data_IF_393643928896
#
_entry.id   IF_393643928896
#
_cell.length_a   1.000
_cell.length_b   1.000
_cell.length_c   1.000
_cell.angle_alpha   90.00
_cell.angle_beta   90.00
_cell.angle_gamma   90.00
#
_symmetry.space_group_name_H-M   'P 1'
#
loop_
_entity.id
_entity.type
_entity.pdbx_description
1 polymer ?
#
# COMPACT_ATOMS: atom_id res chain seq x y z
N UNK A 1 -14.06 13.36 9.30
CA UNK A 1 -15.02 12.58 9.32
C UNK A 1 -14.43 12.12 10.62
N UNK A 2 -14.90 11.95 11.77
CA UNK A 2 -14.44 10.86 12.72
C UNK A 2 -15.72 10.17 12.67
N UNK A 3 -15.35 9.18 13.75
CA UNK A 3 -15.66 7.58 13.72
C UNK A 3 -17.63 7.40 14.15
N UNK A 4 -17.74 8.58 14.64
CA UNK A 4 -19.37 8.36 14.72
C UNK A 4 -20.42 8.91 13.88
N UNK A 5 -19.76 9.74 12.45
CA UNK A 5 -20.03 10.32 11.66
C UNK A 5 -20.04 8.93 10.46
N UNK A 6 -18.69 8.34 10.66
CA UNK A 6 -18.28 6.73 9.92
C UNK A 6 -19.41 6.14 9.86
N UNK A 7 -19.65 5.42 11.37
CA UNK A 7 -20.10 4.76 11.63
C UNK A 7 -21.99 4.83 11.10
N UNK A 8 -22.64 6.03 11.28
CA UNK A 8 -23.93 6.82 10.51
C UNK A 8 -23.94 6.60 8.96
N UNK A 9 -22.76 6.42 8.34
CA UNK A 9 -22.85 6.70 6.72
C UNK A 9 -22.60 5.34 6.71
N UNK A 10 -21.69 4.39 7.27
CA UNK A 10 -21.83 2.75 6.93
C UNK A 10 -22.78 2.54 7.00
N UNK A 11 -24.21 2.76 8.20
CA UNK A 11 -25.61 1.34 7.84
C UNK A 11 -26.09 1.66 6.59
N UNK A 12 -26.25 2.98 5.89
CA UNK A 12 -27.15 3.32 5.10
C UNK A 12 -26.44 2.56 3.56
N UNK A 13 -24.76 2.91 3.24
CA UNK A 13 -24.36 2.34 2.74
C UNK A 13 -24.17 0.73 2.30
N UNK A 14 -24.11 0.34 3.43
CA UNK A 14 -24.14 -1.35 4.16
C UNK A 14 -25.49 -2.14 3.41
N UNK A 15 -26.66 -1.13 3.75
CA UNK A 15 -27.80 -1.54 3.64
C UNK A 15 -28.32 -1.60 1.88
N UNK A 16 -27.32 -0.40 1.71
CA UNK A 16 -27.49 -1.04 -0.36
C UNK A 16 -26.39 -1.66 -1.06
N UNK A 17 -25.44 -2.00 -0.29
CA UNK A 17 -24.71 -3.14 -0.79
C UNK A 17 -25.24 -4.79 -0.77
N UNK A 18 -25.91 -4.52 0.51
CA UNK A 18 -26.17 -6.06 0.94
C UNK A 18 -27.52 -6.13 0.29
N UNK A 19 -28.20 -4.93 -0.30
CA UNK A 19 -29.76 -4.63 -0.41
C UNK A 19 -30.42 -5.59 0.41
N UNK A 20 -30.51 -5.38 1.29
CA UNK A 20 -31.20 -5.58 2.68
C UNK A 20 -31.07 -4.43 3.83
N UNK A 21 -32.17 -3.97 4.02
CA UNK A 21 -32.51 -3.12 5.74
C UNK A 21 -31.98 -4.23 6.79
N UNK A 22 -31.56 -5.53 7.27
CA UNK A 22 -31.39 -6.23 7.98
C UNK A 22 -30.00 -6.29 8.07
N UNK A 23 -29.34 -5.18 8.35
CA UNK A 23 -27.86 -4.86 8.57
C UNK A 23 -27.14 -4.20 10.07
N UNK A 24 -26.41 -4.97 10.23
CA UNK A 24 -26.04 -3.91 11.76
C UNK A 24 -24.18 -3.55 11.38
N UNK A 25 -24.15 -2.61 11.59
CA UNK A 25 -22.13 -2.28 11.19
C UNK A 25 -22.46 -2.03 13.05
N UNK A 26 -20.79 -3.01 13.07
CA UNK A 26 -20.51 -2.19 14.27
C UNK A 26 -18.83 -2.27 13.94
N UNK A 27 -18.08 -1.91 15.46
CA UNK A 27 -16.75 -2.53 15.17
C UNK A 27 -16.18 -1.39 14.40
N UNK A 28 -16.32 -0.25 14.75
CA UNK A 28 -16.12 0.73 13.57
C UNK A 28 -15.00 1.33 14.55
N UNK A 29 -13.82 1.37 13.65
CA UNK A 29 -12.49 1.99 14.27
C UNK A 29 -11.66 2.22 13.54
N UNK A 30 -10.74 3.17 13.97
CA UNK A 30 -9.44 3.14 12.96
C UNK A 30 -8.52 2.55 12.92
N UNK A 31 -8.18 2.08 11.99
CA UNK A 31 -6.89 0.99 11.48
C UNK A 31 -5.09 1.84 11.93
N UNK A 32 -4.53 0.49 12.42
CA UNK A 32 -3.27 1.19 12.54
C UNK A 32 -2.35 1.86 11.10
N UNK A 33 -1.69 2.86 11.22
CA UNK A 33 -0.98 3.65 10.15
C UNK A 33 -0.90 4.96 10.29
N UNK A 34 -0.07 5.51 9.33
CA UNK A 34 -0.34 6.84 9.48
C UNK A 34 -0.68 7.97 8.52
N UNK A 35 -1.52 7.47 7.41
CA UNK A 35 -2.32 7.93 7.10
C UNK A 35 -3.77 8.35 7.84
N UNK A 36 -4.46 7.92 8.67
CA UNK A 36 -5.13 8.25 9.29
C UNK A 36 -6.58 8.35 9.03
N UNK A 37 -6.71 8.01 7.37
CA UNK A 37 -8.07 7.82 6.82
C UNK A 37 -8.38 5.86 6.58
N UNK A 38 -7.69 5.13 7.34
CA UNK A 38 -8.09 3.80 6.94
C UNK A 38 -8.70 3.28 8.68
N UNK A 39 -9.82 2.47 8.20
CA UNK A 39 -11.09 1.92 9.02
C UNK A 39 -11.26 0.62 9.01
N UNK A 40 -11.15 -0.47 10.23
CA UNK A 40 -11.98 -1.13 10.27
C UNK A 40 -13.14 -1.23 10.72
N UNK A 41 -13.90 -2.00 10.23
CA UNK A 41 -15.70 -2.43 10.66
C UNK A 41 -16.09 -3.35 10.29
N UNK A 42 -16.93 -3.73 11.13
CA UNK A 42 -17.90 -5.36 10.71
C UNK A 42 -19.08 -4.91 10.25
N UNK A 43 -19.95 -5.88 9.64
CA UNK A 43 -21.37 -6.46 9.39
C UNK A 43 -22.00 -7.26 9.76
N UNK A 44 -23.17 -7.12 10.15
CA UNK A 44 -23.82 -8.29 10.31
C UNK A 44 -25.38 -8.29 9.93
N UNK A 45 -25.47 -10.02 9.06
CA UNK A 45 -26.95 -9.53 8.50
C UNK A 45 -27.22 -10.93 9.38
N UNK A 46 -28.54 -11.42 8.23
CA UNK A 46 -29.12 -12.60 8.71
C UNK A 46 -28.22 -13.78 8.92
N UNK A 47 -27.40 -14.23 8.04
CA UNK A 47 -26.78 -15.17 7.78
C UNK A 47 -25.32 -15.42 7.62
N UNK A 48 -24.64 -13.93 8.24
CA UNK A 48 -23.10 -13.50 8.82
C UNK A 48 -22.54 -12.67 9.28
N UNK A 49 -21.52 -12.62 10.16
CA UNK A 49 -20.67 -11.50 10.29
C UNK A 49 -19.26 -11.71 9.29
N UNK A 50 -18.87 -10.27 8.40
CA UNK A 50 -17.86 -9.67 7.86
C UNK A 50 -17.39 -9.04 8.49
N UNK A 51 -15.75 -9.11 8.05
CA UNK A 51 -15.27 -7.63 8.80
C UNK A 51 -14.75 -7.13 7.52
N UNK A 52 -14.38 -5.54 7.51
CA UNK A 52 -13.93 -5.02 6.26
C UNK A 52 -13.24 -3.95 6.92
N UNK A 53 -12.39 -3.42 5.95
CA UNK A 53 -11.47 -2.34 5.51
C UNK A 53 -11.82 -1.26 5.16
N UNK A 54 -12.06 -0.16 4.83
CA UNK A 54 -12.26 0.36 4.02
C UNK A 54 -11.22 2.18 3.86
N UNK A 55 -10.64 2.48 3.18
CA UNK A 55 -9.46 3.42 2.60
C UNK A 55 -10.83 4.72 2.27
N UNK A 56 -10.52 5.97 3.01
CA UNK A 56 -11.16 7.34 2.54
C UNK A 56 -9.26 7.66 1.89
N UNK A 57 -9.61 9.08 0.98
CA UNK A 57 -8.01 10.13 1.28
C UNK A 57 -8.67 11.13 1.85
N UNK A 58 -7.60 12.00 2.40
CA UNK A 58 -7.50 12.79 3.21
C UNK A 58 -9.09 14.08 2.63
N UNK A 59 -9.42 14.50 3.69
CA UNK A 59 -9.91 15.97 2.93
C UNK A 59 -9.64 17.17 3.01
N UNK A 60 -10.26 17.66 2.20
CA UNK A 60 -9.81 19.34 1.86
C UNK A 60 -8.53 19.16 0.69
N UNK A 61 -8.24 18.25 0.28
CA UNK A 61 -6.89 18.05 -0.78
C UNK A 61 -7.25 17.64 -1.81
N UNK A 62 -6.84 17.64 -3.19
CA UNK A 62 -6.74 17.37 -4.32
C UNK A 62 -7.00 16.23 -4.56
N UNK A 63 -7.87 15.05 -4.19
CA UNK A 63 -7.65 13.26 -4.65
C UNK A 63 -6.60 13.04 -5.73
N UNK A 64 -5.38 13.25 -6.28
CA UNK A 64 -4.97 13.10 -6.72
C UNK A 64 -3.15 12.89 -6.41
N UNK A 65 -2.41 11.99 -7.02
CA UNK A 65 -1.26 11.18 -6.68
C UNK A 65 -1.50 10.03 -5.53
N UNK A 66 -0.87 10.10 -4.70
CA UNK A 66 -0.72 9.44 -3.27
C UNK A 66 -2.22 9.34 -2.30
N UNK A 67 -3.08 10.61 -2.44
CA UNK A 67 -4.01 11.04 -1.93
C UNK A 67 -5.04 10.40 -2.89
N UNK A 68 -4.95 9.97 -4.13
CA UNK A 68 -6.55 9.25 -4.88
C UNK A 68 -6.16 7.59 -4.53
N UNK A 69 -7.06 7.35 -4.24
CA UNK A 69 -7.41 6.11 -3.78
C UNK A 69 -7.67 5.06 -4.34
N UNK A 70 -8.64 5.15 -5.80
CA UNK A 70 -8.75 4.80 -6.87
C UNK A 70 -7.32 4.02 -7.78
N UNK A 71 -6.92 4.73 -7.57
CA UNK A 71 -5.14 4.45 -8.40
C UNK A 71 -5.32 2.94 -7.64
N UNK A 72 -5.57 2.91 -6.22
CA UNK A 72 -4.94 1.28 -5.49
C UNK A 72 -6.07 0.57 -6.01
N UNK A 73 -7.14 1.12 -5.91
CA UNK A 73 -8.24 0.06 -6.77
C UNK A 73 -7.91 -0.22 -7.87
N UNK A 74 -7.28 0.81 -8.72
CA UNK A 74 -7.16 0.10 -10.25
C UNK A 74 -5.84 -1.53 -10.38
N UNK A 75 -5.05 -1.06 -9.22
CA UNK A 75 -4.00 -2.22 -9.26
C UNK A 75 -4.77 -3.37 -9.02
N UNK A 76 -5.21 -3.23 -7.49
CA UNK A 76 -5.76 -4.24 -6.80
C UNK A 76 -6.87 -4.74 -7.82
N UNK A 77 -7.26 -4.59 -8.54
CA UNK A 77 -8.00 -5.26 -9.28
C UNK A 77 -7.67 -5.91 -10.95
N UNK A 78 -6.38 -5.33 -10.84
CA UNK A 78 -5.85 -5.58 -12.44
C UNK A 78 -4.59 -6.87 -11.91
N UNK A 79 -4.68 -6.83 -10.35
CA UNK A 79 -4.00 -8.51 -10.14
C UNK A 79 -5.38 -9.64 -9.56
N UNK A 80 -6.36 -9.21 -9.66
CA UNK A 80 -7.27 -10.34 -9.82
C UNK A 80 -7.38 -11.44 -10.86
N UNK A 81 -6.88 -12.23 -10.07
CA UNK A 81 -6.76 -14.07 -11.13
C UNK A 81 -5.24 -13.70 -11.26
N UNK A 82 -4.82 -13.50 -10.42
CA UNK A 82 -3.09 -13.60 -10.89
C UNK A 82 -2.62 -14.67 -9.70
N UNK A 83 -1.56 -14.95 -9.32
CA UNK A 83 -1.01 -15.51 -8.27
C UNK A 83 -0.22 -14.05 -7.04
N UNK A 84 -0.54 -12.81 -7.27
CA UNK A 84 -0.12 -12.06 -6.53
C UNK A 84 -0.87 -11.91 -4.95
N UNK A 85 -0.55 -12.49 -3.44
CA UNK A 85 -0.94 -12.23 -2.72
C UNK A 85 -1.64 -10.63 -2.80
N UNK A 86 -2.75 -10.61 -2.54
CA UNK A 86 -3.71 -8.93 -2.43
C UNK A 86 -4.68 -8.95 -1.76
N UNK A 87 -5.69 -7.82 -1.71
CA UNK A 87 -6.87 -8.17 -1.49
C UNK A 87 -7.81 -7.48 -2.14
N UNK A 88 -8.29 -8.67 -2.73
CA UNK A 88 -9.80 -8.47 -3.58
C UNK A 88 -10.49 -6.99 -3.12
N UNK A 89 -10.66 -6.29 -4.23
CA UNK A 89 -11.85 -4.74 -3.90
C UNK A 89 -13.34 -5.73 -3.96
N UNK A 90 -13.94 -5.02 -3.15
CA UNK A 90 -15.37 -5.67 -2.67
C UNK A 90 -16.47 -4.49 -3.36
N UNK A 91 -15.81 -3.32 -3.15
CA UNK A 91 -16.78 -2.35 -3.48
C UNK A 91 -15.90 -1.03 -3.63
N UNK A 92 -15.88 -0.40 -4.55
CA UNK A 92 -15.18 1.09 -4.57
C UNK A 92 -16.21 2.27 -4.83
N UNK A 93 -16.24 3.46 -5.04
CA UNK A 93 -16.68 4.43 -5.73
C UNK A 93 -16.24 5.90 -6.14
N UNK A 94 -16.53 6.60 -6.90
CA UNK A 94 -15.82 7.93 -6.93
C UNK A 94 -17.10 9.22 -6.93
N UNK A 95 -17.93 8.84 -6.23
CA UNK A 95 -19.87 9.10 -6.19
C UNK A 95 -19.47 9.91 -4.71
N UNK A 96 -19.69 10.69 -4.55
CA UNK A 96 -19.03 11.40 -2.90
C UNK A 96 -20.79 11.55 -2.05
N UNK A 97 -21.97 10.41 -2.80
CA UNK A 97 -23.32 10.10 -2.49
C UNK A 97 -22.77 9.77 -0.53
N UNK A 98 -22.23 8.86 -0.26
CA UNK A 98 -21.58 8.20 0.87
C UNK A 98 -20.91 8.95 1.90
N UNK A 99 -19.59 9.05 1.47
CA UNK A 99 -18.71 9.66 2.25
C UNK A 99 -18.42 10.97 2.06
N UNK A 100 -18.63 11.80 1.18
CA UNK A 100 -18.26 13.02 0.48
C UNK A 100 -16.72 12.79 0.23
N UNK A 101 -16.34 11.81 0.10
CA UNK A 101 -15.15 11.49 -0.96
C UNK A 101 -14.99 10.10 -1.92
N UNK A 102 -14.22 9.32 -2.56
CA UNK A 102 -13.91 8.35 -3.17
C UNK A 102 -13.56 7.72 -1.96
N UNK A 103 -13.85 6.23 -2.70
CA UNK A 103 -13.89 5.19 -1.47
C UNK A 103 -12.86 3.68 -1.60
N UNK A 104 -12.83 3.22 -1.33
CA UNK A 104 -12.76 1.30 -1.51
C UNK A 104 -12.65 0.74 -0.24
N UNK A 105 -13.66 -0.27 -0.43
CA UNK A 105 -13.36 -1.58 0.60
C UNK A 105 -13.04 -2.83 -0.02
N UNK A 106 -12.48 -3.53 1.24
CA UNK A 106 -11.71 -4.84 1.18
C UNK A 106 -11.93 -5.74 2.32
N UNK A 107 -11.68 -6.98 2.22
CA UNK A 107 -11.59 -7.60 3.53
C UNK A 107 -10.74 -7.13 4.48
N UNK A 108 -11.23 -7.22 5.72
CA UNK A 108 -10.27 -7.33 6.90
C UNK A 108 -9.36 -8.84 6.85
N UNK A 109 -8.02 -8.66 6.69
CA UNK A 109 -7.46 -9.83 6.86
C UNK A 109 -7.18 -10.00 8.35
N UNK A 110 -6.68 -11.02 8.78
CA UNK A 110 -7.00 -11.74 10.08
C UNK A 110 -5.02 -11.84 9.90
N UNK A 111 -4.08 -11.24 10.80
CA UNK A 111 -2.73 -11.19 10.81
C UNK A 111 -2.12 -10.04 11.03
N UNK A 112 -0.67 -9.46 10.75
CA UNK A 112 -0.23 -8.51 11.11
C UNK A 112 0.66 -8.02 9.93
N UNK A 113 1.06 -6.99 9.82
CA UNK A 113 2.15 -6.37 8.72
C UNK A 113 3.77 -7.17 9.50
N UNK A 114 4.79 -7.43 8.44
CA UNK A 114 6.14 -7.79 9.09
C UNK A 114 6.78 -6.56 9.21
N UNK A 115 6.61 -6.76 10.94
CA UNK A 115 7.85 -6.43 11.27
C UNK A 115 9.66 -6.85 11.83
N UNK A 116 10.86 -6.19 11.01
CA UNK A 116 11.99 -6.57 11.56
C UNK A 116 12.30 -6.32 12.96
N UNK A 117 12.94 -7.32 13.60
CA UNK A 117 13.51 -6.44 14.75
C UNK A 117 13.33 -7.24 16.25
N UNK A 118 13.70 -6.78 16.90
CA UNK A 118 14.06 -7.77 18.73
C UNK A 118 12.77 -7.68 19.11
N UNK A 119 12.05 -8.93 19.33
CA UNK A 119 10.51 -8.86 19.79
C UNK A 119 9.34 -9.42 19.07
N UNK A 120 9.63 -8.70 17.55
CA UNK A 120 8.59 -8.79 16.37
C UNK A 120 8.19 -10.38 16.42
N UNK A 121 6.78 -10.78 16.17
CA UNK A 121 6.30 -12.04 15.66
C UNK A 121 7.29 -12.73 14.93
N UNK A 122 7.70 -12.19 13.65
CA UNK A 122 8.64 -13.10 12.68
C UNK A 122 9.94 -13.53 13.53
N UNK A 123 10.89 -12.94 14.88
CA UNK A 123 11.38 -13.73 15.22
C UNK A 123 10.91 -14.97 15.75
N UNK A 124 9.49 -14.67 16.33
CA UNK A 124 9.38 -16.08 16.94
C UNK A 124 9.16 -17.43 15.34
N UNK A 125 9.49 -17.27 14.15
CA UNK A 125 9.22 -18.28 13.32
C UNK A 125 10.48 -18.76 13.28
N UNK A 126 10.60 -19.95 12.82
CA UNK A 126 12.05 -21.29 12.18
C UNK A 126 12.32 -20.40 11.23
N UNK A 127 14.68 -21.15 11.07
CA UNK A 127 14.98 -20.50 9.93
C UNK A 127 14.47 -20.72 8.75
N UNK A 128 13.56 -21.82 8.58
CA UNK A 128 13.02 -22.39 7.43
C UNK A 128 11.84 -21.44 7.16
N UNK A 129 10.85 -21.07 7.80
CA UNK A 129 9.69 -20.38 7.69
C UNK A 129 10.14 -18.94 7.59
N UNK A 130 10.65 -18.09 7.90
CA UNK A 130 11.54 -17.31 7.52
C UNK A 130 12.21 -17.06 6.43
N UNK A 131 13.03 -17.88 5.87
CA UNK A 131 13.73 -18.08 4.54
C UNK A 131 12.42 -18.63 3.64
N UNK A 132 11.02 -19.45 3.71
CA UNK A 132 9.90 -19.13 2.96
C UNK A 132 9.22 -18.13 2.84
N UNK A 133 9.34 -17.16 3.56
CA UNK A 133 8.12 -16.02 3.60
C UNK A 133 9.16 -15.57 3.24
N UNK A 134 10.30 -14.78 3.15
CA UNK A 134 11.45 -14.13 2.11
C UNK A 134 11.11 -14.39 1.13
N UNK A 135 11.28 -15.73 0.57
CA UNK A 135 11.00 -16.50 -1.00
C UNK A 135 9.69 -15.93 -1.49
N UNK A 136 8.42 -16.24 -0.56
CA UNK A 136 6.97 -15.56 -0.95
C UNK A 136 7.00 -14.22 -1.35
N UNK A 137 7.32 -13.53 -0.63
CA UNK A 137 7.78 -12.12 -1.04
C UNK A 137 7.78 -11.91 -2.33
N UNK A 138 9.00 -12.24 -2.02
CA UNK A 138 10.48 -11.87 -3.79
C UNK A 138 9.67 -12.59 -4.44
N UNK A 139 8.75 -13.61 -4.89
CA UNK A 139 8.11 -14.03 -5.63
C UNK A 139 6.57 -13.56 -5.80
N UNK A 140 6.27 -12.65 -5.04
CA UNK A 140 4.97 -11.99 -5.06
C UNK A 140 5.64 -10.57 -5.76
N UNK A 141 6.69 -9.80 -5.44
CA UNK A 141 7.13 -8.78 -6.11
C UNK A 141 7.56 -9.33 -8.05
N UNK A 142 7.88 -10.02 -8.17
CA UNK A 142 8.94 -10.56 -9.72
C UNK A 142 7.11 -10.47 -10.35
N UNK A 143 6.13 -11.18 -9.74
CA UNK A 143 5.03 -11.47 -10.16
C UNK A 143 4.42 -10.05 -10.79
N UNK A 144 4.18 -9.18 -9.35
CA UNK A 144 3.48 -7.77 -9.29
C UNK A 144 4.50 -7.18 -10.83
N UNK A 145 5.51 -7.12 -10.94
CA UNK A 145 6.22 -6.52 -11.65
C UNK A 145 6.06 -7.24 -13.43
N UNK A 146 5.33 -8.02 -13.57
CA UNK A 146 4.95 -8.94 -14.36
C UNK A 146 3.44 -9.09 -14.91
N UNK A 147 2.61 -8.07 -13.85
CA UNK A 147 0.92 -7.63 -14.65
C UNK A 147 1.45 -6.61 -15.38
N UNK A 148 0.17 -6.84 -16.69
CA UNK A 148 -0.01 -6.23 -18.06
C UNK A 148 -0.23 -4.69 -17.60
N UNK A 149 0.63 -4.04 -17.74
CA UNK A 149 0.56 -3.02 -17.97
C UNK A 149 -1.08 -1.88 -18.49
N UNK A 150 -1.16 -2.51 -19.41
CA UNK A 150 -2.51 -2.34 -20.22
C UNK A 150 -4.04 -2.54 -19.70
N UNK A 151 -3.84 -3.76 -18.05
CA UNK A 151 -4.79 -3.48 -17.33
C UNK A 151 -4.83 -2.60 -16.43
N UNK A 152 -4.10 -1.37 -16.54
CA UNK A 152 -4.22 -0.14 -15.59
C UNK A 152 -3.72 1.05 -15.80
N UNK A 153 -5.23 1.51 -16.96
CA UNK A 153 -5.00 2.64 -17.68
C UNK A 153 -5.04 3.66 -17.23
N UNK A 154 -6.12 3.65 -16.14
CA UNK A 154 -6.26 4.88 -14.52
C UNK A 154 -4.64 5.62 -14.36
N UNK A 155 -3.67 4.36 -13.87
CA UNK A 155 -2.05 4.91 -13.55
C UNK A 155 -1.32 5.95 -14.37
N UNK A 156 -2.22 5.83 -15.84
CA UNK A 156 -1.07 6.76 -17.01
C UNK A 156 -0.10 6.53 -17.60
N UNK A 157 1.16 6.92 -18.19
CA UNK A 157 1.72 6.57 -18.58
C UNK A 157 3.04 6.06 -18.28
N UNK A 158 4.08 5.37 -18.46
CA UNK A 158 5.01 5.14 -17.60
C UNK A 158 6.17 6.24 -17.31
N UNK A 159 6.20 6.68 -15.98
CA UNK A 159 7.20 7.42 -15.56
C UNK A 159 9.03 7.80 -16.48
N UNK A 160 9.10 8.08 -16.44
CA UNK A 160 10.61 8.58 -17.47
C UNK A 160 11.56 8.40 -16.22
N UNK A 161 12.74 7.46 -16.50
CA UNK A 161 13.40 7.52 -15.21
C UNK A 161 14.29 9.01 -14.92
N UNK A 162 14.43 10.12 -15.91
CA UNK A 162 14.78 11.34 -15.46
C UNK A 162 13.99 11.65 -14.37
N UNK A 163 12.54 11.53 -14.60
CA UNK A 163 11.59 12.10 -13.76
C UNK A 163 11.19 11.46 -12.71
N UNK A 164 11.70 10.24 -12.22
CA UNK A 164 11.31 9.33 -11.47
C UNK A 164 12.93 9.67 -10.52
N UNK A 165 13.62 10.68 -11.02
CA UNK A 165 15.04 11.03 -10.14
C UNK A 165 14.73 12.68 -9.68
N UNK A 166 14.01 13.40 -10.46
CA UNK A 166 13.96 14.55 -10.36
C UNK A 166 12.38 14.63 -9.07
N UNK A 167 11.76 13.80 -9.27
CA UNK A 167 10.06 14.24 -8.16
C UNK A 167 10.80 14.15 -6.99
N UNK A 168 12.13 14.06 -6.48
CA UNK A 168 12.55 14.19 -4.91
C UNK A 168 13.31 15.72 -4.76
N UNK A 169 13.27 15.84 -5.81
CA UNK A 169 13.93 17.96 -5.81
C UNK A 169 12.84 18.59 -5.07
N UNK A 170 11.82 18.36 -5.15
CA UNK A 170 10.70 18.96 -4.63
C UNK A 170 10.41 18.82 -2.62
N UNK A 171 10.98 18.03 -2.49
CA UNK A 171 11.01 17.38 -0.53
C UNK A 171 12.92 17.70 -0.78
N UNK A 172 13.37 17.53 -1.03
CA UNK A 172 14.86 18.90 -1.14
C UNK A 172 14.70 20.24 -0.70
N UNK A 173 13.70 20.36 -1.36
CA UNK A 173 13.66 22.17 -1.58
C UNK A 173 12.88 22.30 -0.37
N UNK A 174 12.18 21.99 0.56
CA UNK A 174 10.93 22.26 1.44
C UNK A 174 11.61 21.53 2.80
N UNK A 175 12.87 21.00 2.49
CA UNK A 175 13.47 19.97 3.54
C UNK A 175 13.97 21.60 4.51
N UNK A 176 13.59 20.99 6.03
CA UNK A 176 13.34 21.89 7.22
C UNK A 176 15.10 22.20 7.15
N UNK A 177 15.94 20.82 7.09
CA UNK A 177 17.45 20.81 7.69
C UNK A 177 18.01 20.44 6.52
N UNK A 178 19.15 21.10 5.57
CA UNK A 178 19.60 21.14 4.71
C UNK A 178 20.90 20.92 4.71
N UNK A 179 21.43 20.55 5.93
CA UNK A 179 22.70 19.87 6.11
C UNK A 179 23.11 19.06 6.76
N UNK A 180 21.47 18.31 7.14
CA UNK A 180 21.44 16.27 6.74
C UNK A 180 21.77 16.28 5.30
N UNK A 181 20.79 17.13 4.36
CA UNK A 181 20.88 16.55 3.30
C UNK A 181 22.07 16.93 2.06
N UNK A 182 23.08 17.54 2.44
CA UNK A 182 24.06 17.65 2.20
C UNK A 182 25.15 17.41 0.93
N UNK A 183 24.51 16.23 0.80
CA UNK A 183 25.28 15.02 -0.28
C UNK A 183 23.49 14.53 -1.55
N UNK A 184 22.10 15.46 -1.05
CA UNK A 184 21.92 14.56 -2.07
C UNK A 184 21.75 15.38 -3.51
N UNK A 185 22.46 16.95 -3.50
CA UNK A 185 22.47 17.32 -4.91
C UNK A 185 23.95 16.34 -5.88
N UNK A 186 24.97 15.83 -5.01
CA UNK A 186 25.81 14.90 -5.49
C UNK A 186 25.37 13.24 -5.88
N UNK A 187 24.58 13.20 -5.08
CA UNK A 187 23.72 11.80 -5.21
C UNK A 187 22.97 12.09 -6.31
N UNK A 188 21.59 12.90 -6.46
CA UNK A 188 21.28 13.15 -8.12
C UNK A 188 21.79 13.24 -8.94
N UNK A 189 22.76 14.09 -8.85
CA UNK A 189 24.28 14.03 -10.34
C UNK A 189 24.50 12.85 -10.78
N UNK A 190 25.07 11.96 -9.65
CA UNK A 190 25.57 10.53 -9.96
C UNK A 190 24.33 9.64 -10.47
N UNK A 191 22.71 10.07 -10.16
CA UNK A 191 21.93 9.29 -10.98
C UNK A 191 21.34 9.26 -12.16
N UNK A 192 21.35 10.52 -12.34
CA UNK A 192 21.09 11.60 -13.68
C UNK A 192 22.12 10.88 -14.64
N UNK A 193 23.13 10.72 -14.12
CA UNK A 193 24.62 10.40 -14.88
C UNK A 193 25.09 8.92 -15.12
N UNK A 194 24.30 8.00 -14.16
CA UNK A 194 24.02 6.69 -14.63
C UNK A 194 22.40 5.98 -14.74
N UNK A 195 22.07 6.99 -15.41
CA UNK A 195 20.77 6.13 -15.51
C UNK A 195 20.35 5.29 -16.61
N UNK A 196 20.62 4.03 -16.61
CA UNK A 196 20.16 2.89 -17.46
C UNK A 196 19.49 3.53 -18.87
N UNK A 197 20.02 2.96 -19.73
CA UNK A 197 19.54 3.46 -21.61
C UNK A 197 17.96 2.25 -21.54
N UNK A 198 18.35 1.09 -20.87
CA UNK A 198 17.19 0.26 -20.80
C UNK A 198 16.98 -0.39 -19.31
N UNK A 199 16.04 -0.54 -18.85
CA UNK A 199 15.66 -1.07 -17.68
C UNK A 199 14.03 -1.69 -17.30
N UNK A 200 13.64 -2.28 -17.08
CA UNK A 200 12.13 -3.04 -17.06
C UNK A 200 11.39 -1.73 -16.60
N UNK A 201 10.43 -1.34 -17.45
CA UNK A 201 9.56 -0.87 -17.13
C UNK A 201 7.93 -2.14 -16.91
N UNK A 202 7.26 -1.56 -15.90
CA UNK A 202 5.92 -1.91 -15.54
C UNK A 202 5.36 -1.63 -14.12
N UNK A 203 4.39 -2.15 -13.71
CA UNK A 203 3.25 -1.94 -12.17
C UNK A 203 4.82 -1.88 -11.27
N UNK A 204 4.73 -0.83 -10.72
CA UNK A 204 5.81 -1.06 -9.43
C UNK A 204 4.95 -0.41 -8.06
N UNK A 205 5.31 -0.93 -7.05
CA UNK A 205 4.60 -0.90 -5.71
C UNK A 205 4.50 0.92 -5.12
N UNK A 206 6.26 1.25 -5.42
CA UNK A 206 6.43 2.33 -5.09
C UNK A 206 6.69 2.55 -3.36
N UNK A 207 6.69 1.58 -2.60
CA UNK A 207 6.89 1.59 -1.13
C UNK A 207 6.79 -0.34 -0.85
N UNK A 208 7.80 -0.59 -1.69
CA UNK A 208 7.69 -2.06 -1.48
C UNK A 208 8.83 -2.28 -0.45
N UNK A 209 8.14 -2.29 1.13
CA UNK A 209 8.42 -2.93 2.20
C UNK A 209 8.50 -3.43 3.24
N UNK A 210 8.77 -3.56 4.32
CA UNK A 210 8.22 -5.12 5.63
C UNK A 210 6.73 -5.02 5.70
N UNK A 211 6.56 -3.60 6.20
CA UNK A 211 5.74 -2.78 6.72
C UNK A 211 3.95 -2.94 5.70
N UNK A 212 4.73 -2.60 4.74
CA UNK A 212 3.02 -3.20 3.59
C UNK A 212 3.27 -4.65 3.23
N UNK A 213 3.78 -5.76 3.74
CA UNK A 213 3.38 -7.01 3.60
C UNK A 213 3.09 -7.33 4.92
N UNK A 214 1.42 -7.94 4.61
CA UNK A 214 0.80 -8.05 5.96
C UNK A 214 0.57 -9.97 5.22
N UNK A 215 0.96 -10.20 6.73
CA UNK A 215 1.44 -11.84 7.07
C UNK A 215 0.30 -12.75 8.00
N UNK A 216 0.09 -13.71 7.96
CA UNK A 216 -0.19 -14.46 9.00
C UNK A 216 0.69 -14.61 9.87
N UNK A 217 -0.07 -14.70 11.22
CA UNK A 217 0.74 -15.57 12.51
C UNK A 217 1.79 -16.80 11.95
N UNK A 218 1.85 -17.22 11.49
CA UNK A 218 2.71 -18.80 10.86
C UNK A 218 3.59 -17.98 9.75
N UNK A 219 3.55 -17.18 9.56
CA UNK A 219 4.37 -16.83 8.67
C UNK A 219 4.34 -16.97 6.94
N UNK A 220 2.95 -16.78 6.31
CA UNK A 220 2.57 -17.25 5.31
C UNK A 220 2.40 -15.58 4.49
N UNK A 221 2.50 -14.63 3.92
CA UNK A 221 2.25 -13.56 3.32
C UNK A 221 0.77 -13.78 2.78
N UNK A 222 -0.17 -13.05 3.13
CA UNK A 222 -1.53 -12.92 2.82
C UNK A 222 -2.04 -11.61 1.99
N UNK A 223 -1.13 -10.47 1.93
CA UNK A 223 -1.18 -9.73 0.62
C UNK A 223 -0.31 -8.40 1.10
N UNK A 224 0.14 -8.03 0.23
CA UNK A 224 0.68 -6.47 -0.20
C UNK A 224 -0.24 -5.43 -0.25
N UNK A 225 -0.15 -4.72 0.78
CA UNK A 225 -0.95 -4.02 0.90
C UNK A 225 -0.12 -2.32 0.71
N UNK A 226 -0.86 -1.29 0.69
CA UNK A 226 -0.69 0.09 0.84
C UNK A 226 0.03 0.63 -0.92
N UNK A 227 -1.19 0.44 -1.70
CA UNK A 227 -0.44 0.57 -2.92
C UNK A 227 -0.45 2.26 -3.50
N UNK A 228 -0.24 3.39 -2.61
CA UNK A 228 -0.89 4.79 -2.30
C UNK A 228 0.13 5.33 -3.91
N UNK A 229 1.69 4.98 -3.91
CA UNK A 229 2.96 5.31 -4.31
C UNK A 229 3.01 4.54 -5.72
N UNK A 230 1.87 3.38 -6.35
CA UNK A 230 2.16 2.77 -6.97
C UNK A 230 2.30 3.93 -8.55
N UNK A 231 2.42 3.04 -9.75
CA UNK A 231 2.81 3.91 -11.05
C UNK A 231 3.10 2.16 -12.32
N UNK A 232 3.48 3.29 -12.85
CA UNK A 232 4.14 2.40 -14.09
C UNK A 232 5.15 2.78 -14.53
N UNK A 233 6.52 2.34 -14.04
CA UNK A 233 7.93 3.07 -14.45
C UNK A 233 9.04 1.90 -14.01
N UNK A 234 10.07 2.39 -13.47
CA UNK A 234 11.30 1.76 -13.62
C UNK A 234 11.00 0.43 -11.89
N UNK A 235 10.52 -0.99 -12.85
CA UNK A 235 10.32 -2.12 -11.90
C UNK A 235 11.33 -1.75 -10.60
N UNK A 236 12.74 -2.36 -10.89
CA UNK A 236 13.94 -2.64 -10.06
C UNK A 236 13.91 -1.57 -8.61
N UNK A 237 13.02 -0.21 -8.80
CA UNK A 237 13.05 0.84 -7.58
C UNK A 237 12.26 0.14 -6.47
N UNK A 238 11.48 -1.04 -6.50
CA UNK A 238 10.66 -1.52 -5.14
C UNK A 238 12.19 -2.60 -4.96
N UNK A 239 13.22 -2.90 -5.63
CA UNK A 239 14.18 -3.85 -4.98
C UNK A 239 14.91 -2.97 -4.17
N UNK A 240 14.95 -2.08 -5.02
CA UNK A 240 15.90 -0.63 -4.24
C UNK A 240 15.25 -0.53 -2.99
N UNK A 241 14.33 -0.21 -3.15
CA UNK A 241 12.73 0.06 -1.46
C UNK A 241 13.19 -1.01 -0.67
N UNK A 242 13.05 -2.18 -0.65
CA UNK A 242 13.41 -3.27 0.54
C UNK A 242 14.69 -3.41 0.66
N UNK A 243 16.06 -3.54 -0.55
CA UNK A 243 17.30 -3.04 -0.21
C UNK A 243 18.04 -2.55 1.14
N UNK A 244 17.28 -0.94 0.51
CA UNK A 244 17.79 -0.08 1.32
C UNK A 244 16.90 0.02 3.06
N UNK A 245 15.69 -0.83 3.01
CA UNK A 245 14.69 -0.74 4.28
C UNK A 245 15.60 -2.21 5.08
N UNK A 246 16.27 -3.19 4.21
CA UNK A 246 16.65 -4.17 4.89
C UNK A 246 18.38 -3.72 5.27
N UNK A 247 18.61 -2.91 4.78
CA UNK A 247 20.76 -2.30 5.19
C UNK A 247 20.60 -1.56 6.45
N UNK A 248 20.85 -2.48 7.40
CA UNK A 248 21.21 -2.50 8.81
C UNK A 248 22.23 -0.72 8.96
N UNK A 249 22.90 -0.79 8.07
CA UNK A 249 23.90 0.17 7.98
C UNK A 249 23.32 1.94 7.80
N UNK A 250 22.28 1.64 6.73
CA UNK A 250 21.23 2.75 6.49
C UNK A 250 20.17 3.22 7.58
N UNK A 251 20.60 2.43 8.63
CA UNK A 251 19.54 2.65 9.44
C UNK A 251 20.38 3.18 11.24
N UNK A 252 21.14 3.27 10.70
CA UNK A 252 22.24 3.76 12.29
C UNK A 252 22.32 2.41 12.80
N UNK A 253 22.43 1.08 12.08
CA UNK A 253 23.16 0.02 12.56
C UNK A 253 21.86 -1.10 12.95
N UNK A 254 20.66 -0.61 13.57
CA UNK A 254 19.33 -1.07 13.83
C UNK A 254 18.00 -1.77 12.66
N UNK A 255 18.60 -1.07 11.70
CA UNK A 255 17.74 -1.60 10.46
C UNK A 255 16.41 -1.29 10.22
N UNK A 256 15.61 -1.07 9.18
CA UNK A 256 14.14 -0.43 9.08
C UNK A 256 13.33 -1.32 9.52
N UNK A 257 12.67 -1.34 10.76
CA UNK A 257 11.88 -2.69 11.24
C UNK A 257 11.35 -1.73 12.32
N UNK A 258 11.21 -0.44 12.29
CA UNK A 258 10.18 0.19 13.51
C UNK A 258 9.24 1.32 12.59
#
# INVERSE_FOLDING_TARGET
>A
MDLDELARRLGPFCAARYKTSDVEVFDVHHMPGHAGFAYGFSVRTSDEIESWFIRLPPPNVNWRGTADVLRQVEVLNALDGTDVPHCTVRWSGSDLEWFDRPYFVVPRLDGDVMRLGPGEWVETLGEKQRFELGREVMSALAKIHKVDVEATPYLGDPVPFVEDVERWDRFYERAADRELLARVPECREQLLKTLPKEAPVGIFHGDFQTSNLFCSVEGKLLAVIDWELTGIGATLNDVGWICTFSDRKAWGGEGAGR
#
